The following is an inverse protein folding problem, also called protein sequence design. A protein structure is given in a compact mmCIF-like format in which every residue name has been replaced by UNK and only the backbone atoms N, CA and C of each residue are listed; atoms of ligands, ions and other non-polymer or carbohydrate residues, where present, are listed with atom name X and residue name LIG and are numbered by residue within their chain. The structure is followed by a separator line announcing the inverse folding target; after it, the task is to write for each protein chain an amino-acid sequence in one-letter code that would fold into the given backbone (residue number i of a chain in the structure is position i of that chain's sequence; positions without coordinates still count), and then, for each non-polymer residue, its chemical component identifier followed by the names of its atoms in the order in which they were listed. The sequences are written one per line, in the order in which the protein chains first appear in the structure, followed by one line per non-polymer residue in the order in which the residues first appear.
data_IF_390813575237
#
_entry.id   IF_390813575237
#
_cell.length_a   1.000
_cell.length_b   1.000
_cell.length_c   1.000
_cell.angle_alpha   90.00
_cell.angle_beta   90.00
_cell.angle_gamma   90.00
#
_symmetry.space_group_name_H-M   'P 1'
#
loop_
_entity.id
_entity.type
_entity.pdbx_description
1 polymer ?
#
# COMPACT_ATOMS: atom_id res chain seq x y z
N UNK A 1 16.49 5.26 -0.32
CA UNK A 1 16.53 6.07 -1.92
C UNK A 1 17.00 7.24 -2.41
N UNK A 2 17.51 8.03 -1.51
CA UNK A 2 18.83 9.01 -1.69
C UNK A 2 19.60 8.78 -2.56
N UNK A 3 20.40 8.17 -1.36
CA UNK A 3 21.81 7.21 -2.40
C UNK A 3 21.93 6.99 -3.63
N UNK A 4 20.86 5.75 -3.77
CA UNK A 4 20.38 5.61 -4.81
C UNK A 4 20.42 6.33 -6.02
N UNK A 5 19.21 7.15 -5.62
CA UNK A 5 18.98 8.12 -6.85
C UNK A 5 20.17 9.06 -7.38
N UNK A 6 21.20 9.63 -6.03
CA UNK A 6 22.03 10.24 -6.39
C UNK A 6 22.81 9.48 -6.79
N UNK A 7 23.22 8.42 -7.03
CA UNK A 7 24.13 7.32 -8.03
C UNK A 7 23.66 7.72 -9.32
N UNK A 8 22.32 7.92 -9.96
CA UNK A 8 21.89 7.88 -11.16
C UNK A 8 21.07 6.30 -10.76
N UNK A 9 20.64 5.67 -10.01
CA UNK A 9 20.02 4.42 -10.13
C UNK A 9 18.80 4.68 -10.21
N UNK A 10 17.49 3.69 -10.88
CA UNK A 10 16.56 3.96 -10.43
C UNK A 10 16.00 3.23 -9.37
N UNK A 11 14.56 3.65 -9.39
CA UNK A 11 14.31 2.84 -7.66
C UNK A 11 12.82 2.49 -7.81
N UNK A 12 12.52 1.51 -6.94
CA UNK A 12 11.05 1.01 -7.05
C UNK A 12 11.13 1.54 -5.30
N UNK A 13 9.71 1.76 -4.72
CA UNK A 13 9.66 2.34 -3.78
C UNK A 13 9.28 1.28 -2.66
N UNK A 14 9.48 0.63 -1.84
CA UNK A 14 8.62 -0.70 -0.72
C UNK A 14 8.97 -0.33 0.67
N UNK A 15 8.86 0.82 0.72
CA UNK A 15 8.80 1.04 2.54
C UNK A 15 7.93 0.16 3.08
N UNK A 16 8.60 -0.55 4.22
CA UNK A 16 8.06 -1.08 5.46
C UNK A 16 7.00 -0.61 6.06
N UNK A 17 7.15 0.46 6.24
CA UNK A 17 5.88 1.28 7.46
C UNK A 17 4.64 1.30 6.61
N UNK A 18 5.02 1.59 5.65
CA UNK A 18 4.03 1.82 4.52
C UNK A 18 3.28 0.71 3.55
N UNK A 19 4.04 0.08 3.11
CA UNK A 19 3.83 -0.83 2.19
C UNK A 19 4.40 -1.89 2.28
N UNK A 20 4.51 -2.75 3.55
CA UNK A 20 4.56 -4.39 3.89
C UNK A 20 3.26 -4.99 4.62
N UNK A 21 2.55 -5.95 3.97
CA UNK A 21 0.88 -6.07 3.69
C UNK A 21 0.69 -7.30 4.81
N UNK A 22 1.77 -7.56 5.13
CA UNK A 22 2.36 -8.84 6.46
C UNK A 22 1.85 -8.00 7.76
N UNK A 23 1.81 -7.15 7.70
CA UNK A 23 1.67 -6.30 8.85
C UNK A 23 0.10 -6.06 9.29
N UNK A 24 0.06 -6.10 10.52
CA UNK A 24 -1.74 -5.87 10.77
C UNK A 24 -2.04 -4.75 10.23
N UNK A 25 -3.70 -5.14 9.87
CA UNK A 25 -4.29 -4.01 8.81
C UNK A 25 -4.70 -3.45 10.15
N UNK A 26 -5.12 -3.89 11.19
CA UNK A 26 -5.98 -2.97 12.65
C UNK A 26 -5.41 -3.49 13.80
N UNK A 27 -5.41 -2.92 14.86
CA UNK A 27 -4.90 -3.19 15.97
C UNK A 27 -5.41 -3.93 16.69
N UNK A 28 -6.05 -4.55 16.79
CA UNK A 28 -6.93 -6.10 17.08
C UNK A 28 -5.83 -7.22 17.60
N UNK A 29 -6.09 -7.37 18.67
CA UNK A 29 -5.26 -8.62 19.28
C UNK A 29 -5.27 -10.13 18.38
N UNK A 30 -6.52 -10.58 18.20
CA UNK A 30 -6.80 -11.18 17.61
C UNK A 30 -6.30 -11.41 15.76
N UNK A 31 -5.48 -9.95 15.18
CA UNK A 31 -5.15 -10.28 13.78
C UNK A 31 -4.11 -10.42 13.71
N UNK A 32 -3.48 -11.19 13.27
CA UNK A 32 -2.18 -12.18 12.94
C UNK A 32 -1.56 -11.54 12.18
N UNK A 33 -0.24 -11.23 12.17
CA UNK A 33 0.74 -10.56 11.01
C UNK A 33 1.83 -10.04 11.75
N UNK A 34 2.89 -9.70 10.87
CA UNK A 34 4.12 -9.44 11.46
C UNK A 34 4.43 -8.27 12.19
N UNK A 35 4.90 -7.35 12.15
CA UNK A 35 5.65 -6.36 12.92
C UNK A 35 4.56 -4.82 12.49
N UNK A 36 4.39 -4.25 13.64
CA UNK A 36 3.22 -3.26 13.47
C UNK A 36 2.00 -3.19 13.11
N UNK A 37 1.50 -1.87 12.98
CA UNK A 37 0.51 -1.55 11.79
C UNK A 37 0.66 -1.02 10.79
N UNK A 38 0.01 -0.94 9.70
CA UNK A 38 -0.28 -0.48 8.57
C UNK A 38 -1.68 -0.42 8.03
N UNK A 39 -2.27 0.41 8.30
CA UNK A 39 -4.45 0.61 8.12
C UNK A 39 -3.95 0.80 6.77
N UNK A 40 -5.02 1.25 6.45
CA UNK A 40 -5.72 1.57 4.69
C UNK A 40 -5.37 3.21 4.38
N UNK A 41 -5.63 3.87 5.56
CA UNK A 41 -5.39 5.31 5.51
C UNK A 41 -3.46 5.26 5.42
N UNK A 42 -2.69 4.66 6.35
CA UNK A 42 -1.64 5.01 6.32
C UNK A 42 -0.84 4.80 5.30
N UNK A 43 -1.40 3.32 4.88
CA UNK A 43 -1.25 3.37 2.69
C UNK A 43 -2.06 4.64 2.37
N UNK A 44 -3.01 4.69 1.85
CA UNK A 44 -2.87 5.74 1.23
C UNK A 44 -2.21 7.08 1.42
N UNK A 45 -1.80 7.31 2.92
CA UNK A 45 -1.31 8.75 2.72
C UNK A 45 0.26 8.89 2.47
N UNK A 46 0.65 7.53 1.76
CA UNK A 46 2.06 6.96 1.58
C UNK A 46 2.23 8.81 0.31
N UNK A 47 3.64 8.84 0.19
CA UNK A 47 4.06 9.60 -1.40
C UNK A 47 4.93 9.15 -1.76
N UNK A 48 5.33 8.49 -3.07
CA UNK A 48 6.20 7.52 -3.23
C UNK A 48 7.48 8.55 -3.72
N UNK A 49 7.00 9.43 -4.10
CA UNK A 49 8.11 10.82 -4.02
C UNK A 49 8.55 11.93 -3.59
N UNK A 50 9.56 11.57 -2.82
CA UNK A 50 10.11 12.29 -1.56
C UNK A 50 10.18 13.61 -2.22
N UNK A 51 9.46 14.64 -1.31
CA UNK A 51 10.08 16.38 -2.20
C UNK A 51 11.70 16.75 -1.65
N UNK A 52 12.47 15.93 -1.03
CA UNK A 52 13.65 16.34 -0.24
C UNK A 52 14.67 15.53 -1.62
N UNK A 53 14.01 15.03 -2.70
CA UNK A 53 14.99 14.55 -3.70
C UNK A 53 14.60 15.35 -4.62
N UNK A 54 15.61 15.66 -5.36
CA UNK A 54 16.14 17.10 -6.63
C UNK A 54 15.03 16.45 -7.56
N UNK A 55 14.16 17.82 -8.01
CA UNK A 55 13.73 17.78 -9.38
C UNK A 55 14.01 17.39 -10.49
N UNK A 56 15.02 17.32 -10.95
CA UNK A 56 15.89 16.63 -11.67
C UNK A 56 15.97 15.26 -11.45
N UNK A 57 16.27 14.91 -10.24
CA UNK A 57 15.93 13.29 -10.27
C UNK A 57 15.16 12.26 -9.75
N UNK A 58 13.73 13.13 -9.50
CA UNK A 58 12.33 12.49 -9.11
C UNK A 58 11.92 11.67 -10.46
N UNK A 59 12.34 11.40 -11.69
CA UNK A 59 12.18 10.91 -12.76
C UNK A 59 12.79 9.55 -12.71
N UNK A 60 13.93 9.32 -11.54
CA UNK A 60 14.32 7.61 -11.26
C UNK A 60 13.94 7.00 -10.72
N UNK A 61 12.39 7.51 -9.63
CA UNK A 61 11.83 6.94 -9.18
C UNK A 61 10.42 6.37 -10.24
N UNK A 62 10.33 4.91 -10.16
CA UNK A 62 9.65 4.18 -11.25
C UNK A 62 8.33 3.88 -10.57
N UNK A 63 8.08 3.99 -9.27
CA UNK A 63 6.68 3.65 -9.21
C UNK A 63 6.99 3.20 -7.32
N UNK A 64 5.95 2.70 -6.71
CA UNK A 64 5.84 1.83 -5.56
C UNK A 64 5.52 0.48 -5.80
N UNK A 65 5.65 -0.41 -4.36
CA UNK A 65 5.28 -1.94 -4.59
C UNK A 65 5.07 -1.64 -3.25
N UNK A 66 4.00 -2.69 -3.29
CA UNK A 66 3.40 -3.75 -1.55
C UNK A 66 3.59 -5.05 -1.43
N UNK A 67 4.53 -5.00 -0.61
CA UNK A 67 4.80 -6.90 -0.69
C UNK A 67 4.00 -7.75 0.57
N UNK A 68 4.45 -8.52 0.14
CA UNK A 68 3.59 -10.11 0.80
C UNK A 68 4.24 -10.89 1.53
N UNK A 69 4.79 -10.97 2.68
CA UNK A 69 5.71 -11.68 3.15
C UNK A 69 4.41 -12.87 3.79
N UNK A 70 4.78 -14.07 3.73
CA UNK A 70 3.96 -15.40 3.80
C UNK A 70 4.30 -16.27 5.14
N UNK A 71 5.00 -15.67 6.08
CA UNK A 71 5.57 -16.36 7.26
C UNK A 71 4.44 -17.02 8.20
N UNK A 72 3.55 -15.71 8.56
CA UNK A 72 1.85 -15.90 9.26
C UNK A 72 1.17 -16.73 8.43
N UNK A 73 0.83 -16.97 7.09
CA UNK A 73 -0.41 -16.98 6.22
C UNK A 73 0.06 -18.89 5.59
N UNK A 74 -0.96 -19.29 5.88
CA UNK A 74 -1.13 -20.38 5.64
C UNK A 74 -1.66 -21.33 4.37
N UNK A 75 -2.69 -20.11 3.99
CA UNK A 75 -3.55 -20.81 2.91
C UNK A 75 -3.57 -19.01 2.01
N UNK A 76 -3.80 -19.02 0.75
CA UNK A 76 -4.69 -18.47 -0.37
C UNK A 76 -5.54 -16.91 0.58
N UNK A 77 -6.32 -17.36 1.52
CA UNK A 77 -7.55 -16.70 1.97
C UNK A 77 -6.62 -15.47 2.56
N UNK A 78 -5.73 -15.74 3.79
CA UNK A 78 -5.07 -14.98 4.46
C UNK A 78 -4.29 -14.35 3.77
N UNK A 79 -3.58 -14.70 2.53
CA UNK A 79 -3.16 -13.57 1.53
C UNK A 79 -4.04 -12.57 1.21
N UNK A 80 -4.80 -13.01 0.25
CA UNK A 80 -6.18 -11.63 -0.09
C UNK A 80 -6.33 -10.84 0.97
N UNK A 81 -6.88 -11.74 2.24
CA UNK A 81 -7.34 -10.53 3.74
C UNK A 81 -6.06 -9.95 4.20
N UNK A 82 -4.83 -9.87 3.59
CA UNK A 82 -4.03 -9.11 4.62
C UNK A 82 -3.38 -7.92 3.11
N UNK A 83 -3.85 -8.06 2.08
CA UNK A 83 -3.91 -7.47 0.89
C UNK A 83 -4.79 -6.43 0.48
N UNK A 84 -5.68 -6.92 0.46
CA UNK A 84 -6.82 -6.45 0.59
C UNK A 84 -7.81 -5.66 1.41
N UNK A 85 -7.91 -4.44 1.79
CA UNK A 85 -8.42 -3.67 0.50
C UNK A 85 -7.25 -2.93 0.65
N UNK A 86 -5.90 -3.06 0.82
CA UNK A 86 -4.41 -1.93 0.94
C UNK A 86 -3.95 -2.05 -0.13
N UNK A 87 -4.11 -3.11 -1.08
CA UNK A 87 -4.04 -3.11 -2.57
C UNK A 87 -4.48 -2.13 -3.61
N UNK A 88 -5.57 -1.54 -3.14
CA UNK A 88 -6.62 -0.72 -3.49
C UNK A 88 -5.92 0.73 -3.76
N UNK A 89 -5.75 0.85 -2.24
CA UNK A 89 -5.41 2.15 -1.89
C UNK A 89 -3.53 2.34 -2.60
N UNK A 90 -2.83 1.19 -2.35
CA UNK A 90 -1.23 1.53 -3.16
C UNK A 90 -1.77 1.41 -4.69
N UNK A 91 -2.70 0.79 -5.31
CA UNK A 91 -3.02 1.73 -6.55
C UNK A 91 -3.30 2.88 -6.87
N UNK A 92 -3.99 3.45 -6.31
CA UNK A 92 -4.36 4.49 -6.70
C UNK A 92 -3.40 5.72 -6.19
N UNK A 93 -2.55 5.19 -5.38
CA UNK A 93 -1.34 6.41 -4.96
C UNK A 93 -0.53 6.16 -6.32
N UNK A 94 -0.38 4.91 -6.68
CA UNK A 94 0.74 4.94 -8.07
C UNK A 94 0.56 5.68 -9.22
N UNK A 95 -1.14 5.57 -9.39
CA UNK A 95 -2.03 6.17 -10.84
C UNK A 95 -2.43 7.34 -10.91
N UNK A 96 -3.14 7.50 -9.63
CA UNK A 96 -3.52 8.85 -9.53
C UNK A 96 -3.19 9.96 -9.22
N UNK A 97 -2.94 11.32 -9.94
CA UNK A 97 -1.71 12.22 -9.92
C UNK A 97 -2.39 12.68 -7.64
N UNK A 98 -1.76 13.32 -7.95
CA UNK A 98 -1.52 13.78 -6.65
C UNK A 98 -1.97 14.74 -5.93
N UNK A 99 -2.36 15.44 -6.80
CA UNK A 99 -3.49 16.95 -6.71
C UNK A 99 -4.60 16.57 -7.28
N UNK A 100 -4.72 15.17 -7.36
CA UNK A 100 -6.60 14.93 -7.09
C UNK A 100 -6.94 13.71 -6.13
N UNK A 101 -5.95 13.28 -5.65
CA UNK A 101 -5.98 12.43 -4.42
C UNK A 101 -6.90 12.68 -2.92
N UNK A 102 -7.89 12.47 -2.78
CA UNK A 102 -8.73 13.01 -1.65
C UNK A 102 -9.14 11.38 -1.12
N UNK A 103 -8.54 11.57 0.33
CA UNK A 103 -8.74 10.39 1.25
C UNK A 103 -10.51 9.69 1.65
N UNK A 104 -11.24 11.02 1.53
CA UNK A 104 -12.76 11.03 1.84
C UNK A 104 -13.22 10.51 0.20
N UNK A 105 -13.06 11.13 -0.50
CA UNK A 105 -13.89 10.43 -2.17
C UNK A 105 -12.90 8.92 -2.05
N UNK A 106 -11.83 8.42 -1.84
CA UNK A 106 -11.22 7.56 -1.74
C UNK A 106 -12.30 6.44 -0.92
N UNK A 107 -12.43 6.49 0.41
CA UNK A 107 -13.41 5.77 0.64
C UNK A 107 -14.37 5.83 0.47
N UNK A 108 -15.33 6.79 -0.12
CA UNK A 108 -16.84 6.31 -0.60
C UNK A 108 -16.96 5.65 -1.88
N UNK A 109 -15.50 5.76 -2.64
CA UNK A 109 -15.65 4.94 -3.53
C UNK A 109 -15.07 3.80 -3.29
N UNK A 110 -13.99 3.35 -2.09
CA UNK A 110 -13.66 1.74 -1.45
C UNK A 110 -15.36 1.12 -0.83
N UNK A 111 -15.73 1.63 -0.23
CA UNK A 111 -17.48 1.24 0.12
C UNK A 111 -17.97 0.38 -1.05
N UNK A 112 -17.90 1.17 -2.10
CA UNK A 112 -18.84 0.32 -3.01
C UNK A 112 -17.98 -0.91 -3.77
N UNK A 113 -16.35 -0.41 -3.80
CA UNK A 113 -15.47 -1.29 -4.39
C UNK A 113 -15.45 -2.79 -3.48
N UNK A 114 -15.48 -2.53 -1.68
CA UNK A 114 -16.08 -3.71 -1.31
C UNK A 114 -17.00 -4.56 -1.66
N UNK A 115 -18.52 -4.13 -1.87
CA UNK A 115 -18.88 -4.71 -2.75
C UNK A 115 -18.96 -5.85 -3.97
N UNK A 116 -18.02 -4.84 -4.81
CA UNK A 116 -17.37 -5.85 -5.72
C UNK A 116 -15.99 -7.17 -4.98
N UNK A 117 -15.28 -6.92 -4.28
CA UNK A 117 -14.57 -7.59 -4.30
C UNK A 117 -14.78 -8.88 -3.28
N UNK A 118 -16.24 -8.31 -2.42
CA UNK A 118 -17.44 -9.27 -1.68
C UNK A 118 -18.32 -10.66 -2.57
N UNK A 119 -18.49 -9.89 -4.08
CA UNK A 119 -19.11 -10.30 -4.97
C UNK A 119 -18.36 -11.55 -5.73
N UNK A 120 -17.05 -11.29 -5.60
CA UNK A 120 -15.80 -11.87 -6.68
C UNK A 120 -15.02 -13.26 -5.46
N UNK A 121 -15.86 -13.19 -4.02
CA UNK A 121 -15.54 -13.89 -3.22
C UNK A 121 -13.73 -13.68 -2.77
N UNK A 122 -13.04 -12.57 -2.81
CA UNK A 122 -11.98 -12.02 -2.16
C UNK A 122 -12.09 -12.21 -0.74
N UNK A 123 -11.42 -12.74 -0.02
CA UNK A 123 -11.22 -12.37 1.21
C UNK A 123 -10.21 -11.25 1.48
N UNK A 124 -10.78 -10.23 2.19
CA UNK A 124 -10.24 -8.36 2.92
C UNK A 124 -10.62 -8.30 3.62
N UNK A 125 -9.57 -7.56 4.71
CA UNK A 125 -10.48 -6.71 6.11
C UNK A 125 -11.32 -5.55 5.89
N UNK A 126 -12.51 -6.28 6.85
CA UNK A 126 -13.30 -5.41 6.94
C UNK A 126 -13.04 -3.74 7.44
#
# INVERSE_FOLDING_TARGET
VKNAVSNGNKAVMCPNFFLYFDWKQTEAVSEKGAFGVTTLEKVYSYEPVPQDIPKEQQGLILGAQGNVWTEFMTNPQEVEYMAFPRMCALSEIVWTKKEIQDWGDFKERMVKHLCILEKNNINFCK
#
